data_IF_958118303399
#
_entry.id   IF_958118303399
#
_cell.length_a   1.000
_cell.length_b   1.000
_cell.length_c   1.000
_cell.angle_alpha   90.00
_cell.angle_beta   90.00
_cell.angle_gamma   90.00
#
_symmetry.space_group_name_H-M   'P 1'
#
loop_
_entity.id
_entity.type
_entity.pdbx_description
1 polymer ?
#
# COMPACT_ATOMS: atom_id res chain seq x y z
N UNK A 1 -48.57 11.35 -77.18
CA UNK A 1 -47.83 12.40 -76.01
C UNK A 1 -46.96 11.03 -75.45
N UNK A 2 -46.40 10.06 -75.83
CA UNK A 2 -45.56 9.09 -74.83
C UNK A 2 -45.06 9.79 -73.32
N UNK A 3 -45.58 9.13 -72.71
CA UNK A 3 -44.93 9.05 -70.65
C UNK A 3 -43.73 7.94 -71.20
N UNK A 4 -42.81 8.09 -70.73
CA UNK A 4 -42.05 7.63 -70.51
C UNK A 4 -41.62 7.38 -68.82
N UNK A 5 -41.77 5.67 -68.45
CA UNK A 5 -41.64 5.46 -66.83
C UNK A 5 -40.39 4.96 -66.39
N UNK A 6 -39.88 5.72 -66.29
CA UNK A 6 -38.33 5.72 -65.79
C UNK A 6 -38.18 4.61 -64.46
N UNK A 7 -37.99 3.26 -64.18
CA UNK A 7 -38.32 2.29 -63.31
C UNK A 7 -36.57 2.46 -62.92
N UNK A 8 -36.47 3.15 -61.39
CA UNK A 8 -34.90 3.08 -60.37
C UNK A 8 -35.28 2.15 -59.95
N UNK A 9 -34.29 1.31 -60.68
CA UNK A 9 -33.64 -0.10 -59.89
C UNK A 9 -32.70 0.14 -58.48
N UNK A 10 -33.70 0.07 -57.04
CA UNK A 10 -32.28 0.48 -56.42
C UNK A 10 -31.51 -0.82 -55.88
N UNK A 11 -30.57 -1.18 -56.44
CA UNK A 11 -29.41 -2.10 -56.19
C UNK A 11 -28.78 -1.88 -54.23
N UNK A 12 -29.63 -2.67 -53.75
CA UNK A 12 -29.39 -3.06 -52.10
C UNK A 12 -27.87 -3.99 -52.34
N UNK A 13 -26.48 -3.39 -52.07
CA UNK A 13 -25.23 -3.49 -51.69
C UNK A 13 -25.62 -4.36 -50.47
N UNK A 14 -25.43 -5.51 -50.82
CA UNK A 14 -25.13 -6.87 -49.90
C UNK A 14 -24.30 -6.63 -49.47
N UNK A 15 -23.83 -6.13 -47.90
CA UNK A 15 -22.94 -6.16 -47.37
C UNK A 15 -22.25 -7.51 -47.11
N UNK A 16 -21.32 -8.15 -47.87
CA UNK A 16 -20.76 -9.20 -47.20
C UNK A 16 -20.69 -9.52 -46.02
N UNK A 17 -20.54 -10.52 -45.28
CA UNK A 17 -20.46 -10.95 -43.55
C UNK A 17 -18.35 -10.67 -43.68
N UNK A 18 -18.02 -9.56 -42.97
CA UNK A 18 -16.89 -9.90 -42.69
C UNK A 18 -16.27 -11.29 -41.93
N UNK A 19 -15.64 -11.49 -42.62
CA UNK A 19 -14.57 -12.48 -42.64
C UNK A 19 -14.55 -12.31 -40.74
N UNK A 20 -15.20 -14.30 -40.69
CA UNK A 20 -14.24 -14.41 -39.07
C UNK A 20 -13.55 -14.37 -38.95
N UNK A 21 -12.68 -13.67 -37.51
CA UNK A 21 -11.34 -13.92 -37.33
C UNK A 21 -10.91 -15.06 -36.80
N UNK A 22 -10.00 -15.39 -37.34
CA UNK A 22 -9.01 -16.94 -37.05
C UNK A 22 -8.78 -16.69 -35.58
N UNK A 23 -8.67 -17.76 -34.96
CA UNK A 23 -7.99 -18.34 -33.85
C UNK A 23 -6.32 -17.56 -33.57
N UNK A 24 -5.69 -18.12 -35.39
CA UNK A 24 -4.56 -16.86 -35.06
C UNK A 24 -4.09 -15.81 -34.99
N UNK A 25 -5.45 -14.88 -35.54
CA UNK A 25 -5.25 -13.47 -35.35
C UNK A 25 -5.98 -12.97 -34.25
N UNK A 26 -6.48 -14.05 -33.12
CA UNK A 26 -6.83 -13.57 -31.81
C UNK A 26 -5.27 -13.41 -30.68
N UNK A 27 -4.54 -15.04 -31.41
CA UNK A 27 -3.73 -15.09 -30.51
C UNK A 27 -2.83 -14.06 -30.89
N UNK A 28 -2.36 -13.67 -32.16
CA UNK A 28 -1.65 -12.30 -32.19
C UNK A 28 -2.13 -11.27 -31.93
N UNK A 29 -3.20 -10.95 -31.74
CA UNK A 29 -3.80 -9.71 -31.00
C UNK A 29 -3.70 -9.47 -29.41
N UNK A 30 -3.88 -10.82 -29.10
CA UNK A 30 -3.88 -10.91 -27.40
C UNK A 30 -2.15 -10.60 -26.71
N UNK A 31 -1.53 -11.10 -27.58
CA UNK A 31 0.14 -10.78 -28.00
C UNK A 31 0.57 -9.78 -27.56
N UNK A 32 -0.18 -8.88 -29.27
CA UNK A 32 0.26 -7.16 -29.30
C UNK A 32 -0.54 -6.57 -28.09
N UNK A 33 -1.55 -6.89 -27.36
CA UNK A 33 -2.16 -6.46 -25.98
C UNK A 33 -1.68 -6.68 -25.04
N UNK A 34 -0.90 -7.94 -24.51
CA UNK A 34 0.18 -8.25 -23.70
C UNK A 34 1.54 -7.16 -23.88
N UNK A 35 1.89 -6.99 -24.52
CA UNK A 35 3.46 -6.44 -25.07
C UNK A 35 3.42 -4.50 -24.52
N UNK A 36 2.09 -3.98 -24.74
CA UNK A 36 1.37 -2.71 -24.96
C UNK A 36 0.86 -2.44 -23.39
N UNK A 37 0.25 -3.76 -23.09
CA UNK A 37 -0.07 -3.29 -21.48
C UNK A 37 0.82 -3.47 -20.57
N UNK A 38 1.86 -4.52 -20.73
CA UNK A 38 2.94 -4.95 -19.70
C UNK A 38 4.06 -3.49 -20.51
N UNK A 39 3.78 -3.01 -21.23
CA UNK A 39 5.37 -1.21 -21.59
C UNK A 39 3.98 -0.03 -20.74
N UNK A 40 2.91 -0.67 -20.12
CA UNK A 40 2.22 0.52 -19.69
C UNK A 40 1.32 1.63 -20.46
N UNK A 41 1.63 1.40 -21.71
CA UNK A 41 0.93 1.92 -22.76
C UNK A 41 -0.56 1.37 -22.94
N UNK A 42 -1.41 1.89 -21.54
CA UNK A 42 -2.74 1.37 -21.50
C UNK A 42 -3.63 2.09 -22.68
N UNK A 43 -3.69 3.11 -22.83
CA UNK A 43 -4.21 4.19 -24.05
C UNK A 43 -4.22 2.92 -24.88
N UNK A 44 -3.47 3.14 -25.63
CA UNK A 44 -2.72 2.10 -27.16
C UNK A 44 -3.10 0.51 -26.86
N UNK A 45 -3.24 -0.02 -25.93
CA UNK A 45 -3.69 -1.46 -25.51
C UNK A 45 -5.34 -1.82 -25.48
N UNK A 46 -5.55 -0.62 -25.22
CA UNK A 46 -7.53 -0.55 -24.74
C UNK A 46 -8.25 -0.86 -26.26
N UNK A 47 -8.25 -0.13 -27.09
CA UNK A 47 -8.21 -0.60 -28.31
C UNK A 47 -8.31 -1.93 -28.96
N UNK A 48 -7.04 -2.29 -28.24
CA UNK A 48 -6.91 -4.22 -29.01
C UNK A 48 -7.57 -5.04 -28.38
N UNK A 49 -7.62 -4.45 -26.50
CA UNK A 49 -8.89 -5.34 -25.86
C UNK A 49 -9.86 -5.25 -26.31
N UNK A 50 -10.60 -4.08 -27.10
CA UNK A 50 -11.93 -4.20 -27.20
C UNK A 50 -11.82 -5.22 -28.93
N UNK A 51 -11.26 -4.79 -29.59
CA UNK A 51 -10.98 -5.78 -30.63
C UNK A 51 -11.08 -7.16 -30.65
N UNK A 52 -10.59 -7.63 -29.40
CA UNK A 52 -10.35 -8.90 -28.79
C UNK A 52 -11.65 -9.54 -28.47
N UNK A 53 -12.48 -8.84 -27.46
CA UNK A 53 -13.76 -8.50 -27.02
C UNK A 53 -15.00 -8.65 -28.73
N UNK A 54 -14.98 -8.09 -29.16
CA UNK A 54 -15.47 -7.78 -31.09
C UNK A 54 -15.30 -9.42 -31.80
N UNK A 55 -14.17 -9.76 -31.63
CA UNK A 55 -13.97 -11.09 -32.50
C UNK A 55 -14.31 -12.33 -31.92
N UNK A 56 -14.07 -12.00 -30.50
CA UNK A 56 -15.13 -13.21 -29.55
C UNK A 56 -15.88 -13.11 -29.77
N UNK A 57 -17.05 -11.96 -30.12
CA UNK A 57 -18.52 -12.01 -29.71
C UNK A 57 -18.78 -12.23 -31.02
N UNK A 58 -18.37 -12.39 -32.00
CA UNK A 58 -18.38 -12.41 -33.88
C UNK A 58 -18.14 -14.10 -33.88
N UNK A 59 -17.24 -14.68 -33.40
CA UNK A 59 -16.90 -15.94 -33.68
C UNK A 59 -17.96 -17.31 -32.93
N UNK A 60 -18.46 -16.62 -31.13
CA UNK A 60 -18.76 -17.02 -30.29
C UNK A 60 -20.26 -16.90 -29.74
N UNK A 61 -20.60 -15.55 -30.51
CA UNK A 61 -22.10 -14.95 -29.43
C UNK A 61 -21.53 -14.50 -28.25
N UNK A 62 -22.39 -13.14 -28.27
CA UNK A 62 -22.30 -12.03 -27.36
C UNK A 62 -22.90 -12.60 -25.49
N UNK A 63 -22.46 -13.95 -25.56
CA UNK A 63 -23.66 -14.68 -24.44
C UNK A 63 -22.37 -15.99 -24.07
N UNK A 64 -21.10 -16.27 -24.70
CA UNK A 64 -20.40 -17.06 -24.78
C UNK A 64 -19.52 -16.95 -23.80
N UNK A 65 -18.92 -17.91 -22.79
CA UNK A 65 -18.46 -17.88 -21.75
C UNK A 65 -16.85 -17.64 -21.76
N UNK A 66 -16.40 -17.45 -23.53
CA UNK A 66 -15.19 -17.02 -24.38
C UNK A 66 -14.95 -15.88 -23.97
N UNK A 67 -15.92 -14.99 -23.45
CA UNK A 67 -15.49 -13.59 -23.57
C UNK A 67 -15.45 -12.90 -21.97
N UNK A 68 -15.02 -14.06 -21.26
CA UNK A 68 -15.11 -13.63 -19.55
C UNK A 68 -13.63 -13.19 -19.57
N UNK A 69 -12.80 -13.43 -20.34
CA UNK A 69 -11.10 -13.11 -20.52
C UNK A 69 -10.41 -11.93 -20.55
N UNK A 70 -11.37 -11.71 -22.17
CA UNK A 70 -11.52 -10.29 -23.08
C UNK A 70 -12.23 -9.34 -22.40
N UNK A 71 -13.44 -9.49 -21.91
CA UNK A 71 -13.80 -8.57 -21.09
C UNK A 71 -13.08 -8.01 -19.93
N UNK A 72 -12.28 -8.88 -19.11
CA UNK A 72 -11.56 -8.69 -17.77
C UNK A 72 -9.99 -7.98 -18.50
N UNK A 73 -10.01 -8.26 -19.71
CA UNK A 73 -9.14 -7.35 -19.79
C UNK A 73 -8.86 -6.16 -20.27
N UNK A 74 -10.40 -5.70 -20.96
CA UNK A 74 -11.35 -4.32 -21.50
C UNK A 74 -11.01 -3.65 -19.88
N UNK A 75 -11.73 -4.77 -18.88
CA UNK A 75 -11.93 -3.83 -17.43
C UNK A 75 -10.16 -3.79 -16.35
N UNK A 76 -9.66 -4.27 -16.91
CA UNK A 76 -8.29 -4.29 -16.18
C UNK A 76 -7.63 -3.23 -17.08
N UNK A 77 -7.79 -3.02 -18.37
CA UNK A 77 -7.24 -1.46 -19.40
C UNK A 77 -7.86 -0.13 -18.62
N UNK A 78 -9.68 -0.27 -18.33
CA UNK A 78 -10.02 0.66 -18.53
C UNK A 78 -9.57 1.05 -16.96
N UNK A 79 -9.38 0.07 -15.52
CA UNK A 79 -9.41 0.29 -14.68
C UNK A 79 -7.60 1.31 -14.48
N UNK A 80 -6.76 0.79 -14.85
CA UNK A 80 -5.51 1.48 -15.23
C UNK A 80 -5.72 2.78 -15.40
N UNK A 81 -6.61 3.18 -16.79
CA UNK A 81 -7.03 4.46 -17.14
C UNK A 81 -7.50 5.23 -16.25
N UNK A 82 -8.26 4.49 -15.61
CA UNK A 82 -9.12 5.78 -14.19
C UNK A 82 -10.39 5.62 -14.73
N UNK A 83 -10.96 4.94 -15.88
CA UNK A 83 -11.97 4.98 -15.82
C UNK A 83 -13.23 4.18 -15.30
N UNK A 84 -13.17 3.76 -14.48
CA UNK A 84 -13.86 3.35 -13.23
C UNK A 84 -15.39 2.59 -13.78
N UNK A 85 -16.20 3.86 -14.33
CA UNK A 85 -17.25 2.99 -14.93
C UNK A 85 -17.45 2.25 -15.78
N UNK A 86 -16.49 2.68 -16.99
CA UNK A 86 -15.96 1.49 -17.98
C UNK A 86 -15.41 0.01 -17.34
N UNK A 87 -14.85 0.02 -16.50
CA UNK A 87 -14.21 -1.05 -15.47
C UNK A 87 -14.84 -2.11 -15.44
N UNK A 88 -15.84 -1.33 -14.09
CA UNK A 88 -17.24 -1.89 -13.48
C UNK A 88 -18.37 -2.62 -14.78
N UNK A 89 -18.24 -1.75 -15.50
CA UNK A 89 -19.11 -2.49 -16.59
C UNK A 89 -18.83 -3.93 -17.49
N UNK A 90 -17.29 -3.88 -17.62
CA UNK A 90 -16.70 -4.38 -18.29
C UNK A 90 -16.17 -6.26 -17.59
N UNK A 91 -15.83 -5.72 -16.16
CA UNK A 91 -16.15 -6.72 -15.34
C UNK A 91 -17.37 -7.31 -14.95
N UNK A 92 -18.89 -6.36 -14.84
CA UNK A 92 -19.66 -6.90 -14.37
C UNK A 92 -20.37 -7.80 -15.76
N UNK A 93 -20.14 -7.20 -17.20
CA UNK A 93 -20.74 -8.31 -17.66
C UNK A 93 -20.01 -9.74 -18.13
N UNK A 94 -18.70 -9.38 -17.69
CA UNK A 94 -17.85 -11.00 -17.87
C UNK A 94 -18.85 -11.80 -16.84
N UNK A 95 -18.87 -11.47 -15.32
CA UNK A 95 -19.73 -12.15 -14.31
C UNK A 95 -21.15 -12.71 -14.48
N UNK A 96 -21.72 -11.37 -15.44
CA UNK A 96 -23.11 -11.68 -15.50
C UNK A 96 -23.01 -13.37 -16.99
N UNK A 97 -22.34 -13.19 -17.96
CA UNK A 97 -21.87 -14.45 -18.87
C UNK A 97 -21.30 -15.66 -17.63
N UNK A 98 -20.80 -15.78 -17.26
CA UNK A 98 -20.48 -16.80 -16.30
C UNK A 98 -21.59 -17.19 -15.52
N UNK A 99 -22.45 -16.42 -15.12
CA UNK A 99 -23.64 -16.88 -13.82
C UNK A 99 -24.83 -17.49 -14.79
N UNK A 100 -24.62 -16.91 -16.10
CA UNK A 100 -25.84 -17.69 -17.07
C UNK A 100 -25.15 -19.02 -17.59
N UNK A 101 -24.04 -19.07 -17.43
CA UNK A 101 -23.28 -20.55 -18.03
C UNK A 101 -23.55 -21.99 -16.73
N UNK A 102 -24.00 -21.21 -15.66
CA UNK A 102 -24.77 -22.00 -14.30
C UNK A 102 -23.57 -22.79 -13.34
N UNK A 103 -21.69 -21.92 -13.82
CA UNK A 103 -21.03 -22.46 -12.31
C UNK A 103 -20.90 -21.28 -11.63
N UNK A 104 -21.42 -21.08 -10.10
CA UNK A 104 -20.77 -20.30 -9.35
C UNK A 104 -19.24 -20.74 -8.93
N UNK A 105 -18.46 -22.47 -9.15
CA UNK A 105 -17.17 -22.24 -9.04
C UNK A 105 -16.08 -22.47 -10.31
N UNK A 106 -16.58 -21.60 -11.29
CA UNK A 106 -15.66 -21.26 -12.47
C UNK A 106 -14.48 -20.44 -11.67
N UNK A 107 -13.53 -20.83 -12.37
CA UNK A 107 -12.30 -19.78 -11.70
C UNK A 107 -11.91 -19.07 -13.34
N UNK A 108 -12.69 -18.96 -13.77
CA UNK A 108 -12.75 -17.69 -14.87
C UNK A 108 -13.40 -16.21 -14.18
N UNK A 109 -14.00 -16.82 -12.94
CA UNK A 109 -14.28 -15.23 -11.96
C UNK A 109 -13.73 -15.08 -11.44
N UNK A 110 -12.52 -15.30 -11.13
CA UNK A 110 -11.41 -14.83 -10.09
C UNK A 110 -11.07 -13.60 -10.72
N UNK A 111 -10.71 -13.36 -11.73
CA UNK A 111 -9.94 -12.01 -12.47
C UNK A 111 -11.17 -10.93 -12.42
N UNK A 112 -12.72 -11.28 -12.86
CA UNK A 112 -13.10 -10.03 -12.99
C UNK A 112 -13.75 -10.08 -11.47
N UNK A 113 -13.49 -10.98 -10.53
CA UNK A 113 -14.31 -10.67 -9.37
C UNK A 113 -12.78 -9.54 -8.38
N UNK A 114 -12.11 -10.14 -8.90
CA UNK A 114 -10.73 -9.16 -8.70
C UNK A 114 -10.50 -7.83 -8.67
N UNK A 115 -11.01 -7.82 -10.36
CA UNK A 115 -11.07 -6.64 -10.78
C UNK A 115 -11.86 -5.62 -10.45
N UNK A 116 -13.18 -6.10 -10.14
CA UNK A 116 -14.28 -5.38 -10.00
C UNK A 116 -13.87 -4.73 -8.33
N UNK A 117 -13.45 -5.74 -7.51
CA UNK A 117 -13.27 -4.82 -6.09
C UNK A 117 -12.28 -4.02 -6.04
N UNK A 118 -11.30 -4.26 -7.19
CA UNK A 118 -10.35 -3.07 -7.12
C UNK A 118 -11.00 -1.82 -7.56
N UNK A 119 -11.83 -1.87 -8.41
CA UNK A 119 -12.62 -0.75 -9.24
C UNK A 119 -13.45 -0.16 -8.14
N UNK A 120 -14.12 -0.53 -7.63
CA UNK A 120 -14.79 -0.49 -5.99
C UNK A 120 -14.36 0.24 -5.47
N UNK A 121 -13.01 -0.21 -4.79
CA UNK A 121 -11.88 0.35 -4.26
C UNK A 121 -11.95 2.02 -4.47
N UNK A 122 -11.10 1.76 -5.45
CA UNK A 122 -10.25 2.71 -6.17
C UNK A 122 -11.65 3.97 -6.49
N UNK A 123 -12.93 3.66 -6.57
CA UNK A 123 -13.79 4.50 -6.62
C UNK A 123 -14.37 4.97 -5.18
N UNK A 124 -14.06 4.42 -4.34
CA UNK A 124 -13.98 4.98 -3.33
C UNK A 124 -15.22 4.01 -2.31
N UNK A 125 -15.66 3.27 -3.06
CA UNK A 125 -16.90 2.20 -2.19
C UNK A 125 -16.18 0.98 -2.10
N UNK A 126 -15.89 1.39 -0.91
CA UNK A 126 -15.40 0.38 0.33
C UNK A 126 -16.22 -0.92 0.22
N UNK A 127 -17.23 -0.66 0.80
CA UNK A 127 -18.00 -1.77 1.41
C UNK A 127 -18.53 -2.78 0.13
N UNK A 128 -18.94 -2.41 -0.92
CA UNK A 128 -18.89 -3.62 -2.15
C UNK A 128 -17.25 -3.65 -2.40
N UNK A 129 -16.60 -3.17 -2.64
CA UNK A 129 -15.02 -3.53 -2.74
C UNK A 129 -14.87 -4.94 -1.58
N UNK A 130 -15.05 -4.77 -0.68
CA UNK A 130 -14.52 -5.78 0.54
C UNK A 130 -15.30 -7.10 0.51
N UNK A 131 -16.54 -6.83 0.07
CA UNK A 131 -17.44 -7.94 -0.17
C UNK A 131 -17.01 -8.66 -1.69
N UNK A 132 -16.83 -8.25 -3.04
CA UNK A 132 -16.23 -9.08 -3.80
C UNK A 132 -14.88 -9.20 -4.10
N UNK A 133 -13.81 -8.62 -2.79
CA UNK A 133 -12.47 -9.54 -2.98
C UNK A 133 -13.24 -10.56 -2.30
N UNK A 134 -13.94 -10.76 -0.87
CA UNK A 134 -13.69 -12.00 -0.17
C UNK A 134 -14.93 -13.08 -1.37
N UNK A 135 -15.52 -12.43 -2.16
CA UNK A 135 -16.40 -13.45 -3.21
C UNK A 135 -14.54 -14.28 -3.62
N UNK A 136 -13.64 -13.42 -4.18
CA UNK A 136 -12.71 -14.28 -5.09
C UNK A 136 -11.81 -14.93 -4.24
N UNK A 137 -11.51 -14.82 -2.88
CA UNK A 137 -10.74 -15.48 -2.18
C UNK A 137 -11.79 -16.45 -1.50
N UNK A 138 -12.72 -16.82 -1.19
CA UNK A 138 -13.71 -17.66 -1.16
C UNK A 138 -13.62 -18.66 -2.37
N UNK A 139 -13.87 -18.24 -3.41
CA UNK A 139 -13.89 -18.53 -4.72
C UNK A 139 -12.54 -19.73 -4.80
N UNK A 140 -11.42 -18.78 -4.46
CA UNK A 140 -9.98 -19.64 -4.89
C UNK A 140 -9.74 -20.82 -3.59
N UNK A 141 -10.53 -19.97 -2.38
CA UNK A 141 -10.19 -21.69 -1.46
C UNK A 141 -10.90 -22.66 -1.73
N UNK A 142 -12.29 -22.58 -2.84
CA UNK A 142 -12.82 -23.58 -3.14
C UNK A 142 -12.60 -24.16 -4.06
N UNK A 143 -11.65 -23.80 -4.97
CA UNK A 143 -11.08 -24.36 -6.20
C UNK A 143 -9.65 -25.01 -5.84
N UNK A 144 -9.17 -24.23 -5.06
CA UNK A 144 -7.66 -24.55 -5.13
C UNK A 144 -7.21 -24.76 -3.36
N UNK A 145 -7.96 -24.67 -2.48
CA UNK A 145 -7.82 -25.69 -1.18
C UNK A 145 -7.12 -24.06 -0.36
N UNK A 146 -7.36 -24.57 1.00
CA UNK A 146 -7.38 -23.14 2.37
C UNK A 146 -6.20 -22.25 2.25
N UNK A 147 -4.94 -22.78 1.71
CA UNK A 147 -3.45 -22.64 1.61
C UNK A 147 -2.46 -22.47 0.52
N UNK A 148 -3.46 -22.10 -0.61
CA UNK A 148 -2.96 -21.98 -2.29
C UNK A 148 -2.40 -20.51 -2.42
N UNK A 149 -1.15 -20.03 -2.85
CA UNK A 149 -0.67 -19.07 -3.36
C UNK A 149 -0.95 -18.15 -3.80
N UNK A 150 -2.03 -18.35 -5.11
CA UNK A 150 -2.62 -17.36 -5.86
C UNK A 150 -3.52 -16.38 -5.40
N UNK A 151 -4.15 -17.18 -4.06
CA UNK A 151 -5.07 -16.43 -2.90
C UNK A 151 -4.36 -15.11 -2.62
N UNK A 152 -2.85 -15.14 -2.46
CA UNK A 152 -2.45 -13.90 -2.11
C UNK A 152 -2.79 -12.96 -2.29
N UNK A 153 -2.94 -12.34 -3.30
CA UNK A 153 -3.08 -11.17 -4.47
C UNK A 153 -4.57 -10.47 -3.82
N UNK A 154 -5.66 -11.64 -3.88
CA UNK A 154 -7.19 -11.39 -3.49
C UNK A 154 -6.81 -10.84 -1.74
N UNK A 155 -6.46 -11.89 -1.31
CA UNK A 155 -5.94 -11.43 0.16
C UNK A 155 -5.74 -10.17 0.41
N UNK A 156 -4.84 -9.60 -0.25
CA UNK A 156 -4.00 -8.05 -0.06
C UNK A 156 -4.90 -7.40 0.14
N UNK A 157 -5.66 -7.30 -1.37
CA UNK A 157 -6.23 -6.45 -1.97
C UNK A 157 -7.32 -6.15 -0.77
N UNK A 158 -7.71 -7.38 -0.38
CA UNK A 158 -8.94 -7.12 0.94
C UNK A 158 -8.80 -6.71 2.10
N UNK A 159 -7.05 -7.13 2.39
CA UNK A 159 -6.54 -6.29 3.56
C UNK A 159 -6.63 -4.54 3.21
N UNK A 160 -6.24 -4.15 2.27
CA UNK A 160 -6.14 -2.83 1.84
C UNK A 160 -7.36 -2.37 2.19
N UNK A 161 -8.60 -2.70 1.26
CA UNK A 161 -10.26 -2.50 1.86
C UNK A 161 -10.23 -2.58 3.64
N UNK A 162 -10.16 -3.27 4.13
CA UNK A 162 -10.56 -3.20 5.08
C UNK A 162 -9.51 -1.96 6.19
N UNK A 163 -8.76 -1.83 5.70
CA UNK A 163 -7.75 -0.92 6.36
C UNK A 163 -8.23 0.60 5.99
N UNK A 164 -8.59 0.34 4.74
CA UNK A 164 -9.16 2.01 4.36
C UNK A 164 -10.65 1.78 4.89
N UNK A 165 -11.06 1.20 5.42
CA UNK A 165 -12.93 1.16 6.36
C UNK A 165 -12.12 1.55 7.66
N UNK A 166 -10.79 1.45 8.40
CA UNK A 166 -10.67 1.73 9.69
C UNK A 166 -10.92 -0.25 10.61
N UNK A 167 -11.24 -0.93 9.67
CA UNK A 167 -11.52 -2.16 10.04
C UNK A 167 -10.58 -3.26 10.43
N UNK A 168 -9.59 -2.75 11.11
CA UNK A 168 -8.28 -2.95 11.40
C UNK A 168 -8.47 -4.38 12.51
N UNK A 169 -9.20 -5.21 12.88
CA UNK A 169 -9.09 -6.41 13.60
C UNK A 169 -9.69 -7.39 12.47
N UNK A 170 -10.54 -6.93 11.11
CA UNK A 170 -10.53 -7.77 10.00
C UNK A 170 -9.57 -7.87 9.33
N UNK A 171 -8.41 -6.75 9.09
CA UNK A 171 -7.29 -6.39 8.48
C UNK A 171 -6.17 -7.84 9.33
N UNK A 172 -6.42 -7.75 10.62
CA UNK A 172 -5.07 -8.16 10.84
C UNK A 172 -5.52 -10.08 10.77
N UNK A 173 -6.81 -10.45 10.89
CA UNK A 173 -7.00 -11.38 10.30
C UNK A 173 -6.57 -11.86 8.73
N UNK A 174 -6.77 -10.91 8.27
CA UNK A 174 -5.90 -11.37 7.05
C UNK A 174 -4.98 -11.44 6.59
N UNK A 175 -3.75 -10.90 7.22
CA UNK A 175 -2.64 -10.55 7.33
C UNK A 175 -2.21 -11.65 8.11
N UNK A 176 -2.53 -12.57 9.37
CA UNK A 176 -2.66 -13.45 10.05
C UNK A 176 -2.64 -14.70 8.81
N UNK A 177 -3.93 -14.82 8.50
CA UNK A 177 -4.08 -15.93 6.81
C UNK A 177 -3.00 -15.73 5.95
N UNK A 178 -2.56 -14.47 5.28
CA UNK A 178 -1.40 -14.64 4.33
C UNK A 178 -0.42 -15.44 4.93
N UNK A 179 -0.19 -14.80 6.38
CA UNK A 179 1.21 -15.78 6.62
C UNK A 179 1.24 -17.16 6.78
N UNK A 180 -0.27 -17.77 6.89
CA UNK A 180 -0.39 -19.14 7.33
C UNK A 180 -0.34 -19.68 5.69
N UNK A 181 -0.67 -18.87 4.75
CA UNK A 181 -1.00 -19.64 3.61
C UNK A 181 0.53 -19.52 2.88
N UNK A 182 1.69 -18.94 3.42
CA UNK A 182 3.31 -18.91 2.99
C UNK A 182 3.34 -19.69 3.93
N UNK A 183 3.27 -19.69 5.19
CA UNK A 183 4.19 -21.28 5.99
C UNK A 183 3.72 -22.27 5.28
N UNK A 184 2.25 -22.81 5.15
CA UNK A 184 1.77 -23.65 4.49
C UNK A 184 2.47 -24.30 3.21
N UNK A 185 3.02 -23.16 2.33
CA UNK A 185 3.40 -23.58 0.81
C UNK A 185 4.86 -23.76 0.73
N UNK A 186 5.67 -22.89 2.32
CA UNK A 186 6.76 -23.32 1.99
C UNK A 186 7.46 -24.39 3.06
N UNK A 187 6.85 -24.33 4.82
CA UNK A 187 7.33 -24.28 5.88
C UNK A 187 8.20 -23.50 6.52
N UNK A 188 8.20 -23.54 7.75
CA UNK A 188 8.66 -22.45 8.72
C UNK A 188 10.08 -22.38 8.49
N UNK A 189 11.05 -23.09 8.03
CA UNK A 189 12.61 -23.17 7.70
C UNK A 189 12.78 -22.90 6.58
N UNK A 190 12.17 -22.24 5.65
CA UNK A 190 12.21 -22.14 4.31
C UNK A 190 12.71 -20.65 4.34
N UNK A 191 13.46 -20.12 3.57
CA UNK A 191 13.77 -18.86 3.61
C UNK A 191 12.94 -17.45 2.73
N UNK A 192 12.23 -18.21 1.57
CA UNK A 192 11.18 -17.87 1.26
C UNK A 192 9.91 -17.28 2.13
N UNK A 193 10.22 -17.38 3.38
CA UNK A 193 9.26 -17.35 4.60
C UNK A 193 9.55 -15.58 4.72
N UNK A 194 10.75 -15.57 4.62
CA UNK A 194 11.33 -14.03 4.87
C UNK A 194 10.02 -12.67 4.38
N UNK A 195 9.86 -12.43 3.12
CA UNK A 195 9.17 -11.54 2.78
C UNK A 195 7.63 -11.49 4.18
N UNK A 196 7.19 -13.04 4.09
CA UNK A 196 5.88 -13.43 4.77
C UNK A 196 6.51 -12.90 6.10
N UNK A 197 7.30 -12.72 6.83
CA UNK A 197 7.38 -12.18 8.30
C UNK A 197 7.36 -10.44 8.09
N UNK A 198 8.40 -10.09 7.36
CA UNK A 198 8.32 -8.61 7.13
C UNK A 198 6.78 -8.06 6.80
N UNK A 199 5.73 -8.50 6.08
CA UNK A 199 4.64 -8.12 6.00
C UNK A 199 4.18 -8.37 7.16
N UNK A 200 3.97 -9.50 8.26
CA UNK A 200 3.40 -9.46 8.82
C UNK A 200 3.70 -8.55 10.07
N UNK A 201 4.98 -7.88 9.91
CA UNK A 201 5.78 -7.15 11.26
C UNK A 201 5.35 -5.77 10.94
N UNK A 202 5.90 -5.41 9.28
CA UNK A 202 4.94 -3.93 9.16
C UNK A 202 3.49 -3.93 9.59
N UNK A 203 2.72 -4.51 9.54
CA UNK A 203 1.33 -4.75 10.17
C UNK A 203 1.27 -4.28 11.52
N UNK A 204 1.74 -4.99 12.62
CA UNK A 204 2.22 -4.78 13.56
C UNK A 204 2.96 -3.20 13.79
N UNK A 205 3.81 -3.09 13.05
CA UNK A 205 4.50 -1.87 13.30
C UNK A 205 2.99 -0.92 12.87
N UNK A 206 2.48 -0.86 12.44
CA UNK A 206 1.21 -0.17 11.56
C UNK A 206 0.13 0.13 12.57
N UNK A 207 -0.29 -1.10 13.03
CA UNK A 207 -1.24 -0.68 14.24
C UNK A 207 -0.75 -0.61 15.75
N UNK A 208 0.56 -0.18 16.25
CA UNK A 208 1.13 0.61 17.12
C UNK A 208 1.56 -0.71 18.10
N UNK A 209 1.82 -1.91 17.21
CA UNK A 209 2.36 -3.32 17.99
C UNK A 209 3.91 -3.81 18.17
N UNK A 210 4.44 -2.25 18.56
CA UNK A 210 5.97 -2.22 17.97
C UNK A 210 6.85 -3.84 18.47
N UNK A 211 6.43 -4.33 20.04
CA UNK A 211 6.87 -5.59 20.96
C UNK A 211 6.27 -6.37 19.46
N UNK A 212 5.52 -7.04 19.18
CA UNK A 212 4.70 -7.93 18.87
C UNK A 212 5.95 -7.78 17.61
N UNK A 213 5.50 -6.73 16.92
CA UNK A 213 6.74 -6.74 15.39
C UNK A 213 8.27 -6.64 15.20
N UNK A 214 8.75 -6.60 16.50
CA UNK A 214 10.45 -6.84 16.97
C UNK A 214 10.42 -8.18 17.24
N UNK A 215 8.99 -9.43 17.81
CA UNK A 215 9.01 -11.00 17.52
C UNK A 215 8.98 -11.36 16.47
N UNK A 216 8.49 -10.85 15.52
CA UNK A 216 8.65 -10.85 14.04
C UNK A 216 9.77 -10.75 13.32
N UNK A 217 10.15 -9.80 13.11
CA UNK A 217 11.45 -9.41 12.46
C UNK A 217 12.90 -10.25 13.29
N UNK A 218 12.74 -10.82 14.99
CA UNK A 218 13.53 -12.01 15.04
C UNK A 218 13.25 -13.28 14.72
N UNK A 219 12.11 -13.80 14.41
CA UNK A 219 11.93 -14.66 13.82
C UNK A 219 12.39 -14.93 12.34
N UNK A 220 12.57 -13.62 11.90
CA UNK A 220 12.81 -13.68 10.36
C UNK A 220 14.35 -13.77 10.18
N UNK A 221 14.97 -12.84 11.60
CA UNK A 221 16.59 -13.15 11.46
C UNK A 221 17.37 -14.37 12.23
N UNK A 222 16.34 -15.17 12.88
CA UNK A 222 17.00 -16.36 13.13
C UNK A 222 16.63 -17.34 12.06
N UNK A 223 15.91 -17.22 10.87
CA UNK A 223 15.57 -17.97 9.69
C UNK A 223 17.05 -17.38 8.47
N UNK A 224 17.07 -16.43 8.72
CA UNK A 224 18.32 -15.89 7.61
C UNK A 224 19.42 -16.46 8.54
N UNK A 225 20.00 -16.14 9.40
CA UNK A 225 21.20 -16.92 10.10
C UNK A 225 21.25 -18.25 10.38
N UNK A 226 19.70 -19.00 10.41
CA UNK A 226 20.12 -20.89 10.26
C UNK A 226 20.37 -20.90 8.34
N UNK A 227 19.85 -20.18 7.84
CA UNK A 227 19.95 -20.35 6.29
C UNK A 227 21.10 -20.43 5.50
N UNK A 228 21.57 -19.06 6.06
CA UNK A 228 22.55 -17.92 5.37
C UNK A 228 23.98 -17.88 6.07
N UNK A 229 23.36 -17.88 7.40
CA UNK A 229 24.68 -17.73 8.05
C UNK A 229 24.47 -16.29 9.06
N UNK A 230 25.54 -15.96 10.07
CA UNK A 230 25.52 -14.34 10.95
C UNK A 230 25.91 -13.82 9.74
N UNK A 231 24.92 -12.60 9.12
CA UNK A 231 26.24 -10.67 8.88
C UNK A 231 25.96 -11.44 7.18
N UNK A 232 25.18 -12.62 7.25
CA UNK A 232 25.05 -12.40 5.43
C UNK A 232 23.75 -11.20 5.04
N UNK A 233 23.71 -11.41 3.56
CA UNK A 233 22.78 -10.55 2.96
C UNK A 233 21.24 -10.55 3.53
N UNK A 234 21.19 -11.69 3.83
CA UNK A 234 19.49 -12.10 3.82
C UNK A 234 19.27 -11.35 5.53
N UNK A 235 20.02 -11.36 6.25
CA UNK A 235 19.96 -10.78 7.90
C UNK A 235 19.70 -9.26 8.00
N UNK A 236 20.56 -8.56 7.00
CA UNK A 236 20.22 -7.03 6.55
C UNK A 236 18.18 -6.53 7.21
N UNK A 237 17.60 -7.13 6.11
CA UNK A 237 16.48 -6.62 6.15
C UNK A 237 15.93 -6.93 7.87
N UNK A 238 15.46 -8.04 8.25
CA UNK A 238 15.24 -8.35 9.59
C UNK A 238 15.95 -7.55 10.73
N UNK A 239 17.31 -7.14 10.26
CA UNK A 239 17.77 -6.23 11.46
C UNK A 239 17.30 -5.13 11.66
N UNK A 240 16.94 -4.26 10.39
CA UNK A 240 16.75 -2.81 9.89
C UNK A 240 15.11 -2.55 10.54
N UNK A 241 14.55 -4.17 10.29
CA UNK A 241 13.14 -4.39 10.82
C UNK A 241 13.04 -3.67 12.34
N UNK A 242 13.96 -4.96 13.09
CA UNK A 242 14.13 -4.24 14.24
C UNK A 242 14.49 -3.21 15.06
N UNK A 243 15.26 -2.45 14.40
CA UNK A 243 15.82 -0.83 14.36
C UNK A 243 14.46 -0.29 14.62
N UNK A 244 14.11 -0.02 13.09
CA UNK A 244 12.68 0.43 12.89
C UNK A 244 11.86 0.61 13.98
N UNK A 245 11.28 -0.91 14.57
CA UNK A 245 10.30 -1.20 15.20
C UNK A 245 10.69 -0.36 17.03
N UNK A 246 11.45 -0.38 17.36
CA UNK A 246 12.80 0.27 18.22
C UNK A 246 12.78 1.73 18.23
N UNK A 247 12.48 2.21 17.06
CA UNK A 247 12.56 3.81 16.32
C UNK A 247 11.08 4.21 16.77
N UNK A 248 10.26 3.36 16.24
CA UNK A 248 8.78 3.39 15.98
C UNK A 248 8.12 3.89 17.38
N UNK A 249 8.84 2.55 18.65
CA UNK A 249 8.36 2.86 20.02
C UNK A 249 8.68 3.95 20.42
N UNK A 250 9.66 4.02 20.45
CA UNK A 250 10.35 5.97 21.22
C UNK A 250 9.41 6.88 20.58
N UNK A 251 9.31 6.96 19.51
CA UNK A 251 8.54 8.00 18.82
C UNK A 251 6.66 7.65 18.99
N UNK A 252 6.00 7.11 19.06
CA UNK A 252 4.56 6.77 18.77
C UNK A 252 4.26 5.52 20.57
N UNK A 253 4.91 4.87 20.73
CA UNK A 253 4.79 4.47 21.81
C UNK A 253 4.19 5.41 23.30
N UNK A 254 3.42 4.87 24.15
CA UNK A 254 2.73 5.26 24.92
C UNK A 254 3.12 6.02 25.83
N UNK A 255 3.17 7.65 26.05
CA UNK A 255 3.99 7.95 27.34
C UNK A 255 4.35 7.39 28.72
N UNK A 256 5.11 7.12 28.47
CA UNK A 256 5.41 6.30 30.29
C UNK A 256 5.37 7.46 31.48
N UNK A 257 3.54 7.38 31.58
CA UNK A 257 2.76 8.23 32.98
C UNK A 257 3.54 7.04 33.95
N UNK A 258 3.89 8.39 35.29
CA UNK A 258 4.54 7.42 36.10
C UNK A 258 3.38 6.30 37.19
N UNK A 259 2.13 6.33 36.53
CA UNK A 259 1.18 5.92 37.38
C UNK A 259 0.51 4.49 36.82
N UNK A 260 1.68 3.70 35.78
CA UNK A 260 1.65 2.39 35.59
C UNK A 260 2.46 1.49 36.03
N UNK A 261 2.75 1.80 37.39
CA UNK A 261 4.02 0.54 37.95
C UNK A 261 2.85 -0.47 38.61
N UNK A 262 2.30 -0.98 38.37
CA UNK A 262 1.92 -2.19 38.56
C UNK A 262 2.10 -3.40 37.56
N UNK A 263 2.77 -3.69 37.84
CA UNK A 263 3.15 -5.33 37.50
C UNK A 263 3.62 -5.66 35.86
N UNK A 264 4.38 -5.27 35.17
CA UNK A 264 5.18 -5.93 34.19
C UNK A 264 6.53 -6.61 34.82
N UNK A 265 7.00 -7.95 35.13
CA UNK A 265 8.33 -8.45 35.56
C UNK A 265 9.37 -8.04 34.21
N UNK A 266 9.83 -7.12 35.53
CA UNK A 266 11.28 -6.73 34.40
C UNK A 266 12.35 -7.90 34.56
N UNK A 267 12.45 -8.37 33.81
CA UNK A 267 14.19 -9.36 34.05
C UNK A 267 15.33 -8.63 34.40
N UNK A 268 15.59 -7.26 34.67
CA UNK A 268 16.64 -6.47 35.43
C UNK A 268 16.08 -5.51 36.36
N UNK A 269 16.55 -5.65 37.65
CA UNK A 269 16.49 -4.69 38.64
C UNK A 269 17.15 -4.14 38.63
N UNK A 270 16.69 -2.86 38.42
CA UNK A 270 17.62 -1.85 38.43
C UNK A 270 17.32 -0.92 39.52
N UNK A 271 18.09 -0.74 40.81
CA UNK A 271 17.72 -0.34 42.34
C UNK A 271 17.37 1.57 42.17
N UNK A 272 16.94 1.80 43.54
CA UNK A 272 16.24 3.05 43.54
C UNK A 272 17.34 4.27 43.44
N UNK A 273 17.02 5.01 42.23
CA UNK A 273 17.62 6.59 42.15
C UNK A 273 18.54 6.58 40.94
N UNK A 274 17.82 6.99 39.67
CA UNK A 274 18.98 8.23 38.90
C UNK A 274 17.55 9.21 37.98
N UNK A 275 17.36 9.96 38.64
CA UNK A 275 17.27 11.09 37.63
C UNK A 275 16.32 10.94 36.54
N UNK A 276 15.00 11.88 36.48
CA UNK A 276 14.38 11.95 35.46
C UNK A 276 14.89 11.93 33.90
N UNK A 277 15.26 10.70 33.12
CA UNK A 277 15.97 10.75 32.09
C UNK A 277 14.65 10.75 30.97
N UNK A 278 15.25 12.02 29.84
CA UNK A 278 14.17 11.80 28.65
C UNK A 278 14.28 10.09 28.17
N UNK A 279 12.74 9.79 27.40
CA UNK A 279 13.01 8.68 27.21
C UNK A 279 14.27 8.54 25.84
N UNK A 280 14.89 7.78 25.72
CA UNK A 280 16.38 7.47 25.57
C UNK A 280 15.68 6.17 23.74
N UNK A 281 16.51 6.31 22.79
CA UNK A 281 16.03 5.18 22.00
C UNK A 281 16.66 4.10 22.25
N UNK A 282 15.80 3.06 22.22
CA UNK A 282 16.78 1.61 23.14
C UNK A 282 18.23 1.60 22.04
N UNK A 283 19.25 1.33 22.96
CA UNK A 283 20.66 0.64 22.21
C UNK A 283 20.77 -0.57 21.24
N UNK A 284 19.37 -1.35 22.15
CA UNK A 284 19.39 -2.73 20.96
C UNK A 284 18.56 -2.63 19.48
N UNK A 285 17.99 -1.43 19.25
CA UNK A 285 18.20 -0.96 18.33
C UNK A 285 18.94 -0.40 17.51
N UNK A 286 19.83 0.46 17.79
CA UNK A 286 20.86 0.78 17.60
C UNK A 286 22.23 -0.08 16.79
N UNK A 287 22.38 -0.96 17.94
CA UNK A 287 23.16 -2.40 17.82
C UNK A 287 22.95 -3.30 16.49
N UNK A 288 20.97 -3.40 16.46
CA UNK A 288 20.55 -3.98 15.67
C UNK A 288 21.13 -3.45 13.69
N UNK A 289 20.89 -1.82 13.85
CA UNK A 289 21.58 -1.27 12.58
C UNK A 289 22.87 -1.56 12.71
N UNK A 290 23.63 -1.41 13.41
CA UNK A 290 25.39 -1.58 13.14
C UNK A 290 25.61 -2.75 12.82
N UNK A 291 24.91 -3.86 13.24
CA UNK A 291 24.80 -5.40 12.79
C UNK A 291 24.35 -5.27 11.28
N UNK A 292 23.05 -4.81 10.66
CA UNK A 292 22.76 -4.62 9.58
C UNK A 292 23.91 -3.87 8.38
N UNK A 293 24.49 -2.79 8.98
CA UNK A 293 25.11 -1.99 8.04
C UNK A 293 26.74 -2.42 7.70
N UNK A 294 27.13 -3.06 9.20
CA UNK A 294 28.26 -3.95 8.77
C UNK A 294 28.20 -5.35 7.89
N UNK A 295 27.04 -6.11 8.07
CA UNK A 295 26.21 -6.86 7.02
C UNK A 295 26.22 -6.37 5.46
N UNK A 296 25.93 -5.23 5.29
CA UNK A 296 25.79 -4.44 4.04
C UNK A 296 26.41 -4.07 3.28
N UNK A 297 28.28 -4.03 4.15
CA UNK A 297 28.90 -3.33 3.72
C UNK A 297 30.00 -4.90 3.51
N UNK A 298 30.41 -5.55 4.01
CA UNK A 298 30.42 -6.90 3.99
C UNK A 298 30.01 -8.24 2.66
N UNK A 299 28.85 -7.45 2.16
CA UNK A 299 28.41 -7.99 1.39
C UNK A 299 28.89 -8.24 0.14
N UNK A 300 29.04 -9.80 -0.37
CA UNK A 300 30.15 -10.02 -1.58
C UNK A 300 29.24 -10.98 -2.51
N UNK A 301 28.42 -10.47 -3.93
CA UNK A 301 29.07 -9.52 -4.75
C UNK A 301 28.47 -7.95 -3.25
N UNK A 302 28.76 -6.79 -3.76
CA UNK A 302 28.15 -6.00 -3.20
C UNK A 302 26.59 -5.61 -3.72
N UNK A 303 25.79 -5.09 -2.55
CA UNK A 303 24.69 -4.66 -2.89
C UNK A 303 24.91 -3.04 -2.73
N UNK A 304 24.69 -2.18 -3.96
CA UNK A 304 24.36 -0.64 -3.62
C UNK A 304 23.31 -0.16 -3.00
N UNK A 305 22.16 -0.87 -3.50
CA UNK A 305 20.72 -0.42 -3.06
C UNK A 305 20.52 -0.41 -1.48
N UNK A 306 20.90 -1.81 -1.21
CA UNK A 306 20.61 -2.47 -0.03
C UNK A 306 21.51 -1.30 1.48
N UNK A 307 23.04 -1.31 0.65
CA UNK A 307 23.83 -0.61 1.73
C UNK A 307 23.09 0.52 1.63
N UNK A 308 22.52 1.48 0.74
CA UNK A 308 22.09 3.00 0.73
C UNK A 308 21.40 2.89 1.75
N UNK A 309 19.84 2.15 1.80
CA UNK A 309 19.33 2.19 2.14
C UNK A 309 18.95 1.91 3.65
N UNK A 310 20.55 1.09 4.26
CA UNK A 310 20.88 0.71 5.74
C UNK A 310 21.56 1.85 6.42
N UNK A 311 22.18 2.90 5.28
CA UNK A 311 22.96 4.54 5.50
C UNK A 311 21.64 5.26 5.90
N UNK A 312 20.45 4.90 4.94
CA UNK A 312 19.53 6.02 5.37
C UNK A 312 18.00 5.64 6.58
N UNK A 313 18.39 3.94 6.91
CA UNK A 313 17.77 4.13 8.10
C UNK A 313 18.91 4.54 9.21
N UNK A 314 19.94 4.27 9.21
CA UNK A 314 21.19 5.00 10.27
C UNK A 314 20.99 6.47 10.37
N UNK A 315 20.82 7.03 9.06
CA UNK A 315 20.50 8.15 9.14
C UNK A 315 19.24 9.28 10.00
N UNK A 316 18.37 8.21 9.86
CA UNK A 316 16.68 8.14 10.20
C UNK A 316 17.17 7.83 11.93
N UNK A 317 17.71 6.85 12.03
CA UNK A 317 18.10 6.49 13.77
C UNK A 317 19.07 7.74 14.22
N UNK A 318 20.03 8.45 13.43
CA UNK A 318 20.54 9.29 14.24
C UNK A 318 20.02 10.37 14.49
N UNK A 319 18.97 11.06 13.36
CA UNK A 319 18.64 12.37 13.23
C UNK A 319 17.32 12.23 14.58
N UNK A 320 16.77 11.11 14.75
CA UNK A 320 15.82 10.84 16.02
C UNK A 320 16.22 11.14 17.12
N UNK A 321 18.02 10.65 17.64
CA UNK A 321 18.82 10.71 18.52
C UNK A 321 18.71 12.08 18.51
N UNK A 322 18.85 12.84 17.94
CA UNK A 322 19.31 14.59 18.13
C UNK A 322 20.81 14.48 17.62
N UNK A 323 21.42 13.32 17.08
CA UNK A 323 22.81 13.43 16.40
C UNK A 323 22.74 14.34 15.15
N UNK A 324 22.58 15.26 14.75
CA UNK A 324 22.62 15.71 13.50
C UNK A 324 23.80 16.01 12.81
N UNK A 325 24.51 15.92 13.31
CA UNK A 325 26.42 15.59 12.39
C UNK A 325 26.21 14.35 12.19
N UNK A 326 26.08 13.39 12.90
CA UNK A 326 26.30 11.53 12.46
C UNK A 326 24.78 11.42 11.29
N UNK A 327 23.98 12.45 11.32
CA UNK A 327 22.53 11.98 10.85
C UNK A 327 23.21 12.24 9.36
N UNK A 328 24.11 13.67 8.98
CA UNK A 328 24.49 14.41 7.84
C UNK A 328 25.62 13.36 7.14
N UNK A 329 26.26 12.70 8.05
CA UNK A 329 27.27 12.09 7.30
C UNK A 329 26.75 10.57 7.16
N UNK A 330 25.71 10.05 7.43
CA UNK A 330 25.38 8.80 7.24
C UNK A 330 24.08 9.44 5.87
N UNK A 331 23.63 10.14 5.66
CA UNK A 331 22.71 10.82 4.57
C UNK A 331 23.51 10.75 3.38
N UNK A 332 25.20 11.53 3.56
CA UNK A 332 25.77 11.83 2.01
C UNK A 332 26.39 10.21 1.87
N UNK A 333 27.03 9.47 2.86
CA UNK A 333 26.93 7.63 2.69
C UNK A 333 26.18 7.22 1.89
N UNK A 334 24.77 7.24 2.00
CA UNK A 334 23.70 6.76 1.90
C UNK A 334 23.45 6.84 0.56
N UNK A 335 23.62 8.61 -0.31
CA UNK A 335 23.55 9.22 -1.48
C UNK A 335 24.67 8.76 -2.17
N UNK A 336 26.08 8.50 -1.56
CA UNK A 336 26.96 7.91 -2.37
C UNK A 336 26.50 6.20 -3.08
N UNK A 337 26.03 6.04 -2.15
CA UNK A 337 25.66 3.98 -2.11
C UNK A 337 24.43 4.15 -3.20
N UNK A 338 23.26 4.90 -2.91
CA UNK A 338 22.64 4.75 -3.79
C UNK A 338 22.58 5.53 -5.38
N UNK A 339 23.52 6.28 -5.88
CA UNK A 339 23.79 6.76 -6.83
C UNK A 339 24.36 5.55 -7.93
N UNK A 340 25.32 4.91 -6.40
CA UNK A 340 26.13 3.73 -7.58
C UNK A 340 25.00 3.07 -8.15
N UNK A 341 23.66 2.72 -7.37
CA UNK A 341 22.45 1.63 -7.86
C UNK A 341 22.00 2.41 -8.63
N UNK A 342 22.11 3.44 -8.89
CA UNK A 342 21.24 4.00 -10.15
C UNK A 342 19.98 4.65 -9.51
N UNK A 343 19.19 4.33 -7.94
CA UNK A 343 17.84 5.36 -7.68
C UNK A 343 17.86 5.67 -6.42
N UNK A 344 18.30 6.97 -6.66
CA UNK A 344 18.23 7.79 -5.74
C UNK A 344 16.93 7.98 -4.88
N UNK A 345 15.97 7.21 -5.38
CA UNK A 345 13.76 7.68 -5.38
C UNK A 345 13.89 7.79 -3.03
N UNK A 346 14.89 6.77 -3.00
CA UNK A 346 14.46 7.09 -1.33
C UNK A 346 14.63 8.24 -0.82
N UNK A 347 15.49 9.19 -0.86
CA UNK A 347 16.11 10.32 -0.92
C UNK A 347 15.66 11.69 -1.58
N UNK A 348 14.97 11.34 -2.77
CA UNK A 348 14.46 12.76 -3.95
C UNK A 348 13.86 13.70 -3.09
N UNK A 349 12.72 13.50 -1.83
CA UNK A 349 12.07 13.83 -1.14
C UNK A 349 11.84 13.58 0.29
N UNK A 350 11.46 15.06 1.24
CA UNK A 350 11.48 15.07 2.45
C UNK A 350 10.39 13.92 2.86
N UNK A 351 11.07 12.64 3.93
CA UNK A 351 10.19 11.23 4.34
C UNK A 351 10.06 11.73 5.63
N UNK A 352 8.59 11.50 6.05
CA UNK A 352 7.93 12.17 7.67
C UNK A 352 8.64 10.84 8.36
N UNK A 353 9.41 11.40 9.23
CA UNK A 353 10.13 10.29 10.34
C UNK A 353 8.78 10.53 11.66
N UNK A 354 8.36 11.47 12.25
CA UNK A 354 7.18 11.63 13.52
C UNK A 354 6.54 12.53 12.78
N UNK A 355 5.01 12.14 13.24
CA UNK A 355 4.10 13.00 13.02
C UNK A 355 3.23 12.66 13.83
N UNK A 356 2.58 13.30 15.03
CA UNK A 356 1.89 12.78 15.70
C UNK A 356 0.29 13.85 15.24
N UNK A 357 -0.95 13.29 14.78
CA UNK A 357 -2.05 13.83 14.41
C UNK A 357 -2.52 14.44 15.67
N UNK A 358 -3.15 15.71 15.44
CA UNK A 358 -4.17 16.26 16.62
C UNK A 358 -5.11 15.25 17.07
N UNK A 359 -5.89 15.60 18.14
CA UNK A 359 -6.45 14.90 18.62
C UNK A 359 -8.33 14.32 17.86
N UNK A 360 -8.25 15.49 17.47
CA UNK A 360 -9.61 15.73 16.33
C UNK A 360 -8.93 15.13 14.85
N UNK A 361 -7.85 14.27 14.78
CA UNK A 361 -8.04 13.69 13.52
C UNK A 361 -8.76 12.06 13.16
N UNK A 362 -9.45 12.20 12.45
CA UNK A 362 -9.70 10.82 11.89
C UNK A 362 -9.09 9.49 12.58
N UNK A 363 -7.50 9.87 12.01
CA UNK A 363 -6.49 8.63 12.68
C UNK A 363 -6.33 8.35 13.93
N UNK A 364 -6.81 9.15 15.00
CA UNK A 364 -6.70 9.04 16.01
C UNK A 364 -8.13 9.13 17.11
N UNK A 365 -9.06 9.09 16.17
CA UNK A 365 -10.62 8.88 16.50
C UNK A 365 -10.99 7.15 17.15
N UNK A 366 -11.38 6.92 18.24
CA UNK A 366 -11.43 5.71 18.76
C UNK A 366 -12.54 5.47 19.65
N UNK A 367 -13.80 6.37 19.55
CA UNK A 367 -15.03 5.70 19.79
C UNK A 367 -16.36 6.95 20.07
N UNK A 368 -16.94 6.76 19.51
CA UNK A 368 -18.67 8.07 19.12
C UNK A 368 -19.25 7.22 17.99
N UNK A 369 -20.37 7.52 17.95
CA UNK A 369 -20.84 7.33 16.15
C UNK A 369 -20.14 8.20 15.61
N UNK A 370 -20.02 7.75 14.43
CA UNK A 370 -19.42 9.03 12.97
C UNK A 370 -20.64 9.90 12.93
N UNK A 371 -21.48 8.96 12.94
CA UNK A 371 -22.96 10.26 12.34
C UNK A 371 -23.35 11.60 13.80
N UNK A 372 -22.50 11.96 14.46
CA UNK A 372 -22.46 12.68 15.38
C UNK A 372 -21.08 13.74 14.99
N UNK A 373 -20.40 13.43 13.88
CA UNK A 373 -19.46 14.27 13.18
C UNK A 373 -19.82 15.01 12.03
N UNK A 374 -18.97 16.04 11.75
CA UNK A 374 -18.56 16.42 10.51
C UNK A 374 -17.10 16.19 9.84
N UNK A 375 -17.30 15.81 8.56
CA UNK A 375 -15.58 15.55 8.28
C UNK A 375 -14.79 16.58 7.67
N UNK A 376 -13.87 17.50 7.94
CA UNK A 376 -12.98 18.46 6.92
C UNK A 376 -11.78 18.01 6.97
N UNK A 377 -11.76 18.20 5.72
CA UNK A 377 -10.03 18.00 5.53
C UNK A 377 -9.40 19.42 5.85
N UNK A 378 -7.96 19.70 6.45
CA UNK A 378 -7.26 20.93 6.62
C UNK A 378 -5.98 20.20 5.58
N UNK A 379 -6.01 21.33 4.87
CA UNK A 379 -4.44 21.41 3.98
C UNK A 379 -3.87 21.98 4.32
N UNK A 380 -2.19 21.88 4.77
CA UNK A 380 -1.12 22.68 5.03
C UNK A 380 -0.12 22.71 3.85
N UNK A 381 0.65 23.65 3.75
CA UNK A 381 1.89 24.20 3.13
C UNK A 381 2.84 24.38 3.71
N UNK A 382 4.50 23.49 3.70
CA UNK A 382 4.93 24.45 4.56
C UNK A 382 6.93 23.69 4.19
N UNK A 383 7.45 24.20 5.00
CA UNK A 383 9.05 24.12 4.75
C UNK A 383 9.62 23.01 5.29
N UNK A 384 10.34 21.98 4.99
CA UNK A 384 11.47 21.22 5.75
C UNK A 384 12.80 21.45 5.28
N UNK A 385 13.12 21.35 6.43
CA UNK A 385 14.27 22.48 6.72
C UNK A 385 15.98 21.20 6.60
N UNK A 386 16.76 21.56 6.46
CA UNK A 386 17.95 20.37 6.22
C UNK A 386 18.15 19.71 7.45
N UNK A 387 17.78 20.24 8.59
CA UNK A 387 17.87 19.66 9.72
C UNK A 387 16.72 18.62 10.59
N UNK A 388 16.12 18.96 8.93
CA UNK A 388 14.36 17.94 9.07
C UNK A 388 13.46 18.21 9.86
N UNK A 389 13.64 19.93 10.28
CA UNK A 389 12.31 20.23 11.14
C UNK A 389 11.49 21.12 10.30
N UNK A 390 10.37 21.41 10.28
CA UNK A 390 9.46 22.19 9.64
C UNK A 390 9.10 23.92 9.81
N UNK A 391 8.81 24.44 8.91
CA UNK A 391 9.11 25.79 9.20
C UNK A 391 7.86 26.49 7.89
N UNK A 392 7.77 27.96 8.29
CA UNK A 392 6.41 28.16 6.99
C UNK A 392 5.44 27.91 6.62
N UNK A 393 5.01 27.59 8.04
CA UNK A 393 3.91 26.20 7.72
C UNK A 393 2.06 27.55 7.67
N UNK A 394 1.52 27.35 6.32
CA UNK A 394 0.35 27.50 6.36
C UNK A 394 -0.45 27.03 6.02
N UNK A 395 -1.48 26.90 6.70
CA UNK A 395 -2.67 26.26 6.75
C UNK A 395 -3.78 26.88 5.50
N UNK A 396 -4.31 25.84 4.45
CA UNK A 396 -4.86 26.26 3.32
C UNK A 396 -6.57 27.10 3.88
N UNK A 397 -7.07 28.18 3.33
CA UNK A 397 -8.63 28.64 3.86
C UNK A 397 -9.16 27.44 4.03
N UNK A 398 -10.44 26.78 4.74
CA UNK A 398 -10.81 25.91 4.82
C UNK A 398 -12.33 25.90 6.17
N UNK A 399 -13.41 25.51 5.79
CA UNK A 399 -14.50 25.40 6.03
C UNK A 399 -14.73 24.81 7.74
N UNK A 400 -13.34 24.32 8.38
CA UNK A 400 -13.18 23.85 9.74
C UNK A 400 -13.18 25.08 10.32
N UNK A 401 -13.55 24.87 11.56
CA UNK A 401 -13.03 25.73 12.60
C UNK A 401 -12.11 25.83 13.49
N UNK A 402 -11.42 27.37 13.56
CA UNK A 402 -9.76 27.59 13.44
C UNK A 402 -9.20 27.04 14.53
N UNK A 403 -9.94 26.43 15.13
CA UNK A 403 -9.07 25.49 16.31
C UNK A 403 -8.37 24.29 15.59
N UNK A 404 -8.89 23.92 14.72
CA UNK A 404 -8.67 22.60 13.72
C UNK A 404 -7.58 22.49 13.43
N UNK A 405 -7.20 23.47 12.74
CA UNK A 405 -6.25 24.44 11.70
C UNK A 405 -4.96 24.55 12.76
N UNK A 406 -5.18 25.21 13.69
CA UNK A 406 -4.47 25.76 14.78
C UNK A 406 -3.52 24.18 15.24
N UNK A 407 -4.62 23.54 15.72
CA UNK A 407 -4.23 21.76 16.09
C UNK A 407 -3.17 21.61 15.33
N UNK A 408 -3.63 21.26 13.74
CA UNK A 408 -3.33 20.69 12.79
C UNK A 408 -1.51 21.37 12.48
N UNK A 409 -1.99 22.90 12.92
CA UNK A 409 -0.29 23.58 12.72
C UNK A 409 0.22 22.90 13.92
N UNK A 410 0.10 22.71 15.16
CA UNK A 410 0.89 22.62 16.14
C UNK A 410 1.30 21.60 15.57
N UNK A 411 0.52 20.43 15.33
CA UNK A 411 1.06 19.05 15.08
C UNK A 411 2.40 18.92 14.13
N UNK A 412 2.18 20.12 13.08
CA UNK A 412 3.49 19.69 11.89
C UNK A 412 4.33 20.42 12.55
N UNK A 413 4.11 21.56 13.52
CA UNK A 413 5.84 21.76 13.87
C UNK A 413 5.97 20.97 14.56
N UNK A 414 5.43 20.23 15.30
CA UNK A 414 6.25 19.29 16.32
C UNK A 414 6.81 17.88 15.40
N UNK A 415 6.61 17.76 13.85
CA UNK A 415 6.85 17.00 13.32
C UNK A 415 8.59 16.83 12.75
N UNK A 416 9.09 15.79 12.08
CA UNK A 416 10.00 15.30 12.58
C UNK A 416 10.57 14.72 11.03
N UNK A 417 11.03 15.32 9.63
CA UNK A 417 11.40 15.02 8.18
C UNK A 417 13.19 14.40 8.46
N UNK A 418 12.79 12.91 7.52
CA UNK A 418 14.32 13.21 7.11
C UNK A 418 14.67 14.48 5.62
N UNK A 419 15.49 15.03 5.63
CA UNK A 419 15.59 15.86 4.09
C UNK A 419 15.55 15.46 3.45
N UNK A 420 15.04 16.23 2.14
CA UNK A 420 15.73 15.48 0.62
C UNK A 420 17.19 15.65 0.56
N UNK A 421 17.88 15.23 0.16
CA UNK A 421 19.45 14.72 0.15
C UNK A 421 19.35 15.27 -1.99
N UNK A 422 20.14 16.56 -2.02
CA UNK A 422 20.83 16.98 -3.57
C UNK A 422 22.28 17.22 -3.21
N UNK A 423 22.83 16.38 -4.15
CA UNK A 423 24.27 16.13 -4.55
C UNK A 423 24.73 15.27 -2.59
N UNK A 424 24.05 14.84 -2.12
CA UNK A 424 24.71 14.00 -0.91
C UNK A 424 24.16 14.53 0.22
N UNK A 425 23.90 16.04 -0.04
CA UNK A 425 23.99 17.30 1.51
C UNK A 425 22.45 17.43 1.56
N UNK A 426 21.51 17.39 2.75
CA UNK A 426 20.32 17.55 2.86
C UNK A 426 20.61 19.09 2.73
N UNK A 427 18.76 19.38 2.00
CA UNK A 427 18.60 20.61 1.57
C UNK A 427 17.00 20.84 2.06
N UNK A 428 16.98 22.26 2.00
CA UNK A 428 15.55 22.64 2.61
C UNK A 428 14.61 22.20 1.54
N UNK A 429 13.54 22.05 1.52
CA UNK A 429 12.49 21.70 0.78
C UNK A 429 11.27 22.18 0.90
N UNK A 430 10.82 23.31 0.05
CA UNK A 430 10.07 24.47 0.35
C UNK A 430 8.63 23.78 -0.35
N UNK A 431 7.50 24.02 0.02
CA UNK A 431 5.99 23.70 -0.50
C UNK A 431 5.47 22.03 0.09
N UNK A 432 6.10 21.51 1.02
CA UNK A 432 5.80 19.81 1.03
C UNK A 432 4.86 20.41 1.77
N UNK A 433 3.32 19.62 1.08
CA UNK A 433 1.92 19.39 1.13
C UNK A 433 1.54 18.43 2.40
N UNK A 434 0.31 18.39 3.52
CA UNK A 434 0.04 17.58 3.86
C UNK A 434 -1.66 18.13 4.19
N UNK A 435 -2.07 16.65 4.27
CA UNK A 435 -3.89 17.08 4.37
C UNK A 435 -4.20 16.21 5.01
N UNK A 436 -4.42 16.82 6.28
CA UNK A 436 -5.48 15.99 7.57
C UNK A 436 -6.97 15.81 7.69
N UNK A 437 -7.57 14.73 7.76
CA UNK A 437 -9.01 14.64 8.00
C UNK A 437 -9.47 14.85 9.55
N UNK A 438 -9.72 16.17 10.07
CA UNK A 438 -10.33 16.02 11.17
C UNK A 438 -11.84 15.84 11.35
N UNK A 439 -12.18 15.14 12.91
CA UNK A 439 -13.99 15.04 13.16
C UNK A 439 -14.32 15.86 13.69
N UNK A 440 -15.61 16.97 13.10
CA UNK A 440 -15.89 18.12 14.33
C UNK A 440 -17.15 17.30 14.78
N UNK A 441 -17.74 17.76 15.63
CA UNK A 441 -18.78 17.51 16.21
C UNK A 441 -19.80 18.36 15.90
N UNK A 442 -20.65 18.22 15.79
CA UNK A 442 -22.01 18.50 15.22
C UNK A 442 -22.68 19.07 16.55
N UNK A 443 -23.38 20.71 15.85
CA UNK A 443 -24.30 21.13 17.21
C UNK A 443 -25.31 20.66 17.65
N UNK A 444 -25.04 19.94 18.99
CA UNK A 444 -26.33 19.19 19.46
C UNK A 444 -27.76 20.04 19.33
N UNK A 445 -28.57 19.91 18.43
CA UNK A 445 -29.72 20.33 18.31
C UNK A 445 -30.59 20.23 19.71
N UNK A 446 -30.62 21.56 20.21
CA UNK A 446 -31.37 21.81 21.30
C UNK A 446 -32.83 21.00 21.19
N UNK A 447 -33.26 19.99 21.46
CA UNK A 447 -34.58 19.33 22.13
C UNK A 447 -35.29 20.77 22.14
N UNK A 448 -36.54 21.15 21.87
CA UNK A 448 -36.97 22.53 22.34
C UNK A 448 -38.75 21.53 23.07
N UNK A 449 -38.17 21.61 24.35
CA UNK A 449 -38.95 20.60 25.46
C UNK A 449 -39.92 21.26 25.33
N UNK A 450 -41.52 21.25 24.51
CA UNK A 450 -42.43 21.45 24.27
C UNK A 450 -43.23 21.38 26.01
#
# INVERSE_FOLDING_TARGET
MLAALIVAVAAVASAAPAAAVTDEERALAYTRFRALFDAGKYAEALPVAEQLVAATEQQYGDKDRSLANPLANVGTTQLRLGHFAAAEAAYQRALTILDAVGTTTDRARLRPLQGLGLTYARSDRLAPAAETLKQAVDLSRNLDGLYNLEQLDFVRALIDVYVAQNRLEDAEREHQYAFRIAESAYGKGDPRMLPAYDYLARWYEYVGRYATARVEHMRALRLAEATSGRGSVPTIGPLRGIARAYRLEYLYGPEVTQESTAESPTLFNTGPGTNQSQPRLNPEGEKALQLALRAAQKANPPVPALLGATLVDWGDWQLTAGNGRESRNAYRSAWNALQASGDTKLVNAPRQLRYKPPSSSIARFTGGDVEDYEEFTIEAKFTVRADGRTAEIVISPNEAPREYGAGVETAIRKALYAPRLANGEPVETTGVTLSERVLVRKPQQKQASQ
#
